data_IF_573447099585
#
_entry.id   IF_573447099585
#
_cell.length_a   1.000
_cell.length_b   1.000
_cell.length_c   1.000
_cell.angle_alpha   90.00
_cell.angle_beta   90.00
_cell.angle_gamma   90.00
#
_symmetry.space_group_name_H-M   'P 1'
#
loop_
_entity.id
_entity.type
_entity.pdbx_description
1 polymer ?
#
# COMPACT_ATOMS: atom_id res chain seq x y z
N UNK A 1 -4.05 3.29 -22.37
CA UNK A 1 -4.36 3.44 -20.89
C UNK A 1 -4.99 2.39 -19.92
N UNK A 2 -5.54 1.38 -20.08
CA UNK A 2 -6.40 0.98 -19.17
C UNK A 2 -4.75 0.30 -18.26
N UNK A 3 -4.30 -0.32 -18.97
CA UNK A 3 -2.86 -1.10 -17.85
C UNK A 3 -2.18 -0.23 -16.68
N UNK A 4 -2.56 1.02 -16.49
CA UNK A 4 -1.88 2.25 -15.63
C UNK A 4 -3.02 2.57 -14.67
N UNK A 5 -4.41 2.08 -15.02
CA UNK A 5 -5.33 2.41 -14.40
C UNK A 5 -5.46 1.85 -12.89
N UNK A 6 -5.56 1.95 -11.78
CA UNK A 6 -5.80 0.62 -10.72
C UNK A 6 -6.91 0.67 -10.54
N UNK A 7 -7.32 -0.44 -10.38
CA UNK A 7 -8.84 -0.80 -10.19
C UNK A 7 -9.42 -0.12 -8.91
N UNK A 8 -8.22 0.45 -7.39
CA UNK A 8 -8.75 1.19 -6.95
C UNK A 8 -7.45 2.04 -6.38
N UNK A 9 -8.05 3.39 -5.55
CA UNK A 9 -7.04 4.24 -5.17
C UNK A 9 -7.07 4.09 -3.54
N UNK A 10 -5.97 3.69 -2.64
CA UNK A 10 -6.60 3.94 -1.42
C UNK A 10 -4.95 5.06 -0.87
N UNK A 11 -5.56 5.80 0.70
CA UNK A 11 -4.78 6.90 1.02
C UNK A 11 -3.53 5.91 1.91
N UNK A 12 -3.86 4.77 2.33
CA UNK A 12 -3.00 3.57 3.08
C UNK A 12 -4.09 2.44 2.98
N UNK A 13 -3.10 1.29 2.80
CA UNK A 13 -3.29 0.01 3.18
C UNK A 13 -4.94 -0.27 4.58
N UNK A 14 -4.25 0.37 5.48
CA UNK A 14 -5.58 0.10 7.12
C UNK A 14 -6.68 0.65 6.07
N UNK A 15 -6.99 1.53 4.78
CA UNK A 15 -8.12 1.69 4.58
C UNK A 15 -9.01 1.00 3.71
N UNK A 16 -8.04 -0.16 3.61
CA UNK A 16 -9.14 -1.38 2.75
C UNK A 16 -9.73 -1.33 3.73
N UNK A 17 -10.90 -2.01 3.81
CA UNK A 17 -11.90 -2.90 4.15
C UNK A 17 -11.96 -4.47 3.78
N UNK A 18 -11.27 -5.46 4.76
CA UNK A 18 -11.37 -6.42 4.21
C UNK A 18 -12.16 -6.90 3.89
N UNK A 19 -13.49 -7.10 4.21
CA UNK A 19 -14.59 -7.50 3.92
C UNK A 19 -15.75 -7.17 2.81
N UNK A 20 -15.37 -5.75 2.63
CA UNK A 20 -16.45 -5.49 1.74
C UNK A 20 -15.39 -5.05 0.47
N UNK A 21 -14.00 -5.12 0.23
CA UNK A 21 -13.05 -4.57 -0.75
C UNK A 21 -12.14 -5.91 -0.60
N UNK A 22 -11.82 -6.89 -0.08
CA UNK A 22 -10.90 -8.03 -0.63
C UNK A 22 -12.11 -9.34 -0.52
N UNK A 23 -12.66 -9.55 0.29
CA UNK A 23 -13.64 -11.13 0.80
C UNK A 23 -15.09 -10.94 -0.13
N UNK A 24 -15.57 -9.84 0.10
CA UNK A 24 -16.65 -9.81 -0.90
C UNK A 24 -16.38 -9.99 -2.99
N UNK A 25 -15.29 -9.42 -2.75
CA UNK A 25 -14.52 -9.36 -4.50
C UNK A 25 -14.07 -10.77 -4.68
N UNK A 26 -13.97 -11.54 -3.35
CA UNK A 26 -13.53 -12.93 -3.96
C UNK A 26 -11.92 -13.19 -3.63
N UNK A 27 -11.09 -12.09 -3.12
CA UNK A 27 -10.08 -12.13 -2.65
C UNK A 27 -9.57 -12.76 -1.82
N UNK A 28 -8.83 -13.53 -1.48
CA UNK A 28 -8.06 -14.59 -0.69
C UNK A 28 -6.83 -14.01 -0.64
N UNK A 29 -6.11 -13.35 -1.31
CA UNK A 29 -4.16 -13.59 -1.70
C UNK A 29 -4.26 -12.35 -1.65
N UNK A 30 -3.46 -12.01 -1.10
CA UNK A 30 -2.38 -10.33 -1.41
C UNK A 30 -1.37 -10.40 -1.84
N UNK A 31 -0.86 -9.93 -3.04
CA UNK A 31 0.66 -9.97 -3.34
C UNK A 31 1.18 -8.46 -2.99
N UNK A 32 1.83 -7.91 -2.34
CA UNK A 32 2.34 -7.05 -1.13
C UNK A 32 3.46 -6.27 -1.69
N UNK A 33 3.65 -5.27 -2.06
CA UNK A 33 4.43 -4.60 -2.12
C UNK A 33 5.13 -4.42 -0.62
N UNK A 34 6.30 -3.69 -0.56
CA UNK A 34 7.17 -3.61 0.87
C UNK A 34 7.09 -2.04 0.99
N UNK A 35 8.46 -1.85 0.12
CA UNK A 35 8.99 -0.29 0.19
C UNK A 35 7.78 0.98 0.03
N UNK A 36 7.55 1.80 1.21
CA UNK A 36 6.79 2.98 0.56
C UNK A 36 5.18 2.33 1.22
N UNK A 37 4.87 0.87 1.05
CA UNK A 37 4.01 -0.11 1.03
C UNK A 37 3.44 0.05 2.82
N UNK A 38 4.37 -0.60 2.72
CA UNK A 38 3.95 -1.07 4.45
C UNK A 38 5.31 -0.81 5.24
N UNK A 39 6.72 -1.11 4.77
CA UNK A 39 7.42 -0.02 5.36
C UNK A 39 7.83 1.26 4.74
N UNK A 40 8.09 1.73 5.83
CA UNK A 40 8.51 3.84 5.66
C UNK A 40 10.03 3.46 5.03
N UNK A 41 10.60 3.87 4.16
CA UNK A 41 11.79 4.28 3.79
C UNK A 41 12.60 5.17 4.36
N UNK A 42 12.07 6.20 5.75
CA UNK A 42 12.78 6.85 6.17
C UNK A 42 13.24 6.06 7.82
N UNK A 43 12.42 5.45 8.74
CA UNK A 43 12.79 4.65 9.60
C UNK A 43 12.67 3.12 9.28
N UNK A 44 12.29 2.60 8.24
CA UNK A 44 12.16 1.41 7.95
C UNK A 44 11.58 0.13 9.34
N UNK A 45 10.50 1.39 9.60
CA UNK A 45 9.58 0.49 10.48
C UNK A 45 8.22 0.13 9.50
N UNK A 46 7.86 -0.93 10.23
CA UNK A 46 6.14 -1.27 9.58
C UNK A 46 5.21 -0.47 11.28
N UNK A 47 4.50 1.18 10.19
CA UNK A 47 3.51 1.78 10.85
C UNK A 47 2.42 0.57 11.75
N UNK A 48 1.77 1.19 13.08
CA UNK A 48 1.26 0.78 13.79
C UNK A 48 -0.37 0.06 12.92
N UNK A 49 -0.82 0.89 12.01
CA UNK A 49 -2.24 1.03 11.48
C UNK A 49 -1.79 -0.18 10.81
N UNK A 50 -0.61 -0.19 9.82
CA UNK A 50 -0.02 -1.17 8.81
C UNK A 50 -0.23 -2.54 9.48
N UNK A 51 0.63 -2.92 10.68
CA UNK A 51 0.50 -3.78 11.58
C UNK A 51 -0.80 -4.65 11.68
N UNK A 52 -1.72 -3.52 12.49
CA UNK A 52 -2.97 -4.01 13.09
C UNK A 52 -3.89 -4.81 12.07
N UNK A 53 -3.82 -3.73 10.82
CA UNK A 53 -4.63 -4.28 9.44
C UNK A 53 -4.21 -5.52 9.28
N UNK A 54 -2.68 -6.14 8.62
CA UNK A 54 -2.27 -7.03 8.92
C UNK A 54 -2.68 -8.89 9.45
N UNK A 55 -2.60 -7.96 10.69
CA UNK A 55 -3.39 -8.97 11.44
C UNK A 55 -4.39 -9.33 11.56
N UNK A 56 -5.81 -8.36 11.34
CA UNK A 56 -6.60 -8.63 11.22
C UNK A 56 -7.05 -9.35 10.15
N UNK A 57 -6.46 -8.85 8.67
CA UNK A 57 -6.51 -9.63 7.67
C UNK A 57 -6.29 -11.03 7.66
N UNK A 58 -5.19 -11.21 8.51
CA UNK A 58 -4.98 -12.79 8.13
C UNK A 58 -6.08 -13.32 8.81
N UNK A 59 -6.53 -13.20 10.31
CA UNK A 59 -7.32 -13.43 11.09
C UNK A 59 -8.78 -13.61 10.39
N UNK A 60 -8.92 -13.19 9.44
CA UNK A 60 -9.94 -13.11 8.36
C UNK A 60 -9.94 -14.33 7.58
N UNK A 61 -8.68 -14.70 7.30
CA UNK A 61 -8.30 -15.95 6.13
C UNK A 61 -7.48 -15.35 4.98
N UNK A 62 -7.23 -13.99 4.95
CA UNK A 62 -6.43 -13.57 4.11
C UNK A 62 -5.00 -14.50 4.04
N UNK A 63 -4.47 -14.98 2.88
CA UNK A 63 -3.18 -14.88 3.01
C UNK A 63 -1.92 -14.25 2.02
N UNK A 64 -0.79 -13.45 2.68
CA UNK A 64 0.54 -12.71 2.14
C UNK A 64 1.21 -13.28 1.17
N UNK A 65 1.91 -12.73 0.19
CA UNK A 65 3.23 -12.96 -0.08
C UNK A 65 4.01 -11.54 -0.23
N UNK A 66 5.11 -11.24 -0.23
CA UNK A 66 5.57 -9.58 0.22
C UNK A 66 6.56 -10.01 -1.38
N UNK A 67 6.32 -8.95 -2.16
CA UNK A 67 6.75 -9.52 -3.26
C UNK A 67 7.58 -7.80 -3.63
N UNK A 68 9.37 -7.76 -3.58
CA UNK A 68 9.71 -6.91 -3.62
C UNK A 68 10.89 -6.52 -4.61
N UNK A 69 11.13 -5.32 -5.11
CA UNK A 69 12.26 -5.31 -5.79
C UNK A 69 13.37 -4.75 -5.20
N UNK A 70 13.48 -4.70 -3.89
CA UNK A 70 14.89 -4.68 -3.38
C UNK A 70 15.20 -5.81 -2.89
N UNK A 71 16.83 -5.87 -2.64
CA UNK A 71 17.51 -7.21 -2.36
C UNK A 71 18.20 -7.16 -0.93
N UNK A 72 18.06 -6.09 -0.20
CA UNK A 72 18.78 -5.74 0.90
C UNK A 72 18.29 -6.84 1.80
N UNK A 73 19.23 -7.37 2.94
CA UNK A 73 18.94 -8.12 3.74
C UNK A 73 18.04 -8.00 4.83
N UNK A 74 17.22 -6.19 5.21
CA UNK A 74 16.43 -5.90 5.74
C UNK A 74 14.99 -6.59 5.15
N UNK A 75 14.72 -6.47 3.94
CA UNK A 75 13.75 -7.39 3.45
C UNK A 75 13.41 -8.72 3.91
N UNK A 76 14.72 -9.54 3.89
CA UNK A 76 14.14 -10.67 4.46
C UNK A 76 13.81 -11.16 6.02
N UNK A 77 14.69 -9.90 6.40
CA UNK A 77 14.33 -9.88 8.02
C UNK A 77 12.78 -9.21 8.11
N UNK A 78 12.58 -8.47 7.44
CA UNK A 78 10.97 -7.96 7.47
C UNK A 78 10.16 -9.04 7.47
N UNK A 79 10.35 -10.01 5.74
CA UNK A 79 9.90 -11.35 6.02
C UNK A 79 9.12 -11.99 7.44
N UNK A 80 10.63 -12.44 7.58
CA UNK A 80 10.55 -13.23 8.79
C UNK A 80 10.06 -12.69 10.14
N UNK A 81 10.43 -11.31 10.26
CA UNK A 81 9.33 -11.00 11.36
C UNK A 81 7.93 -10.81 11.29
N UNK A 82 7.52 -10.69 10.21
CA UNK A 82 6.02 -10.79 10.07
C UNK A 82 5.82 -12.20 9.28
N UNK A 83 6.35 -13.12 9.43
CA UNK A 83 6.01 -14.48 9.11
C UNK A 83 5.32 -14.71 7.76
N UNK A 84 5.87 -14.22 6.82
CA UNK A 84 5.11 -13.88 5.59
C UNK A 84 6.52 -15.11 4.39
N UNK A 85 5.48 -15.28 3.37
CA UNK A 85 6.86 -15.66 2.19
C UNK A 85 6.85 -14.44 1.22
N UNK A 86 7.97 -14.35 0.85
CA UNK A 86 8.61 -13.08 0.08
C UNK A 86 9.17 -13.57 -1.28
N UNK A 87 9.06 -12.89 -2.50
CA UNK A 87 9.71 -13.06 -3.64
C UNK A 87 11.14 -11.48 -3.46
N UNK A 88 11.58 -11.68 -3.27
CA UNK A 88 12.69 -10.49 -3.62
C UNK A 88 13.92 -10.34 -4.51
N UNK A 89 14.24 -9.36 -5.11
CA UNK A 89 14.74 -9.00 -6.53
C UNK A 89 13.50 -9.32 -7.43
N UNK A 90 12.07 -9.05 -7.26
CA UNK A 90 11.30 -9.37 -8.35
C UNK A 90 11.14 -8.86 -9.82
N UNK A 91 12.09 -7.77 -9.61
CA UNK A 91 12.12 -7.09 -11.25
C UNK A 91 10.68 -6.74 -11.66
N UNK A 92 9.80 -6.31 -10.72
CA UNK A 92 8.65 -5.56 -11.29
C UNK A 92 8.73 -4.64 -12.85
N UNK A 93 7.81 -4.91 -13.50
CA UNK A 93 6.41 -5.15 -14.27
C UNK A 93 6.60 -6.55 -14.22
N UNK A 94 7.71 -7.40 -13.99
CA UNK A 94 7.83 -8.49 -14.86
C UNK A 94 7.09 -9.35 -14.35
N UNK A 95 6.47 -10.22 -15.36
CA UNK A 95 5.57 -11.25 -14.64
C UNK A 95 6.13 -12.75 -13.77
N UNK A 96 7.48 -13.34 -13.98
CA UNK A 96 7.76 -13.99 -13.11
C UNK A 96 8.21 -13.62 -11.93
N UNK A 97 8.08 -12.84 -11.15
CA UNK A 97 7.69 -12.66 -9.74
C UNK A 97 6.53 -13.20 -9.11
N UNK A 98 5.77 -12.20 -9.90
CA UNK A 98 4.28 -12.32 -9.51
C UNK A 98 3.44 -14.06 -9.57
N UNK A 99 4.00 -14.42 -10.61
CA UNK A 99 4.06 -15.92 -11.03
C UNK A 99 4.28 -16.78 -9.43
N UNK A 100 5.91 -16.62 -9.48
CA UNK A 100 6.61 -17.11 -8.20
C UNK A 100 5.96 -16.63 -6.61
N UNK A 101 5.15 -15.92 -6.61
CA UNK A 101 4.53 -15.18 -5.30
C UNK A 101 2.86 -16.09 -5.43
N UNK A 102 2.38 -16.37 -6.19
CA UNK A 102 1.15 -17.38 -6.76
C UNK A 102 1.55 -18.72 -6.41
N UNK A 103 2.45 -19.29 -6.92
CA UNK A 103 2.95 -20.69 -6.72
C UNK A 103 3.40 -20.76 -5.05
N UNK A 104 3.92 -19.37 -4.39
CA UNK A 104 4.57 -19.74 -3.16
C UNK A 104 3.25 -20.06 -2.15
N UNK A 105 1.97 -19.37 -2.76
CA UNK A 105 0.70 -19.38 -1.54
C UNK A 105 0.01 -20.26 -2.15
N UNK A 106 0.44 -20.72 -3.12
CA UNK A 106 -0.92 -22.05 -3.71
C UNK A 106 -2.17 -21.06 -4.92
N UNK A 107 -1.92 -19.69 -4.43
CA UNK A 107 -2.81 -19.04 -5.22
C UNK A 107 -3.29 -19.07 -6.85
N UNK A 108 -4.68 -18.59 -6.87
CA UNK A 108 -5.09 -18.50 -8.43
C UNK A 108 -5.50 -16.79 -8.61
N UNK A 109 -5.05 -16.74 -9.71
CA UNK A 109 -4.60 -15.04 -9.96
C UNK A 109 -6.39 -13.93 -9.76
N UNK A 110 -7.54 -14.75 -10.30
CA UNK A 110 -9.04 -14.68 -10.19
C UNK A 110 -9.05 -14.34 -8.79
N UNK A 111 -8.64 -14.65 -7.76
CA UNK A 111 -8.26 -14.92 -6.14
C UNK A 111 -7.28 -14.30 -5.31
N UNK A 112 -6.75 -13.32 -6.38
CA UNK A 112 -5.62 -12.35 -5.71
C UNK A 112 -5.54 -10.96 -6.43
N UNK A 113 -5.42 -10.15 -5.49
CA UNK A 113 -5.41 -8.85 -5.74
C UNK A 113 -3.44 -8.50 -4.97
N UNK A 114 -2.98 -7.39 -6.20
CA UNK A 114 -1.85 -7.02 -6.23
C UNK A 114 -1.94 -5.32 -5.16
N UNK A 115 -1.40 -5.22 -4.26
CA UNK A 115 -1.09 -3.75 -3.62
C UNK A 115 -0.01 -3.33 -3.06
N UNK A 116 0.61 -1.91 -4.37
CA UNK A 116 1.21 -1.30 -3.83
C UNK A 116 1.70 0.26 -4.26
N UNK A 117 2.65 0.88 -3.85
CA UNK A 117 2.72 2.01 -4.31
C UNK A 117 3.11 2.85 -5.20
N UNK A 118 3.16 2.10 -6.57
CA UNK A 118 4.03 2.24 -7.85
C UNK A 118 2.68 1.72 -9.07
N UNK A 119 2.38 2.73 -9.82
CA UNK A 119 1.48 2.08 -11.03
C UNK A 119 2.34 1.61 -12.17
N UNK A 120 3.93 1.69 -12.31
CA UNK A 120 4.95 0.79 -13.10
C UNK A 120 4.81 -0.48 -12.81
N UNK A 121 5.50 -0.80 -11.81
CA UNK A 121 6.08 -1.72 -11.10
C UNK A 121 4.63 -2.65 -10.57
N UNK A 122 3.50 -1.80 -9.85
CA UNK A 122 2.51 -2.63 -8.99
C UNK A 122 1.62 -3.19 -9.48
N UNK A 123 0.93 -1.92 -10.44
CA UNK A 123 -0.05 -1.78 -10.67
C UNK A 123 -0.60 -2.39 -12.89
N UNK A 124 0.59 -1.91 -13.30
CA UNK A 124 1.12 -2.22 -14.81
C UNK A 124 1.07 -4.39 -14.73
N UNK A 125 2.15 -4.35 -13.65
CA UNK A 125 2.22 -6.08 -13.42
C UNK A 125 1.60 -6.98 -13.43
N UNK A 126 0.62 -6.66 -12.36
CA UNK A 126 -0.95 -6.62 -12.31
C UNK A 126 -1.66 -7.30 -13.51
N UNK A 127 -1.77 -5.88 -14.06
CA UNK A 127 -2.69 -6.23 -15.36
C UNK A 127 -1.96 -7.19 -16.05
N UNK A 128 -0.60 -6.77 -16.55
CA UNK A 128 -0.03 -7.81 -17.68
C UNK A 128 -0.48 -9.46 -17.31
N UNK A 129 -0.68 -9.95 -16.08
CA UNK A 129 -1.50 -11.04 -15.27
C UNK A 129 -2.89 -11.19 -15.47
N UNK A 130 -3.71 -10.09 -15.91
CA UNK A 130 -5.10 -10.14 -15.06
C UNK A 130 -5.56 -10.29 -14.50
N UNK A 131 -4.74 -9.87 -13.07
CA UNK A 131 -4.99 -9.57 -11.52
C UNK A 131 -5.60 -8.26 -11.56
N UNK A 132 -6.18 -8.23 -10.92
CA UNK A 132 -6.76 -6.89 -10.05
C UNK A 132 -5.08 -6.05 -9.05
N UNK A 133 -5.56 -4.96 -9.16
CA UNK A 133 -4.36 -3.90 -8.47
C UNK A 133 -5.13 -2.55 -7.70
N UNK A 134 -5.17 -2.63 -6.31
CA UNK A 134 -5.08 -1.28 -5.61
C UNK A 134 -3.24 -0.85 -5.74
N UNK A 135 -4.13 0.44 -6.11
CA UNK A 135 -2.93 1.58 -5.67
C UNK A 135 -2.93 2.49 -4.19
N UNK A 136 -1.67 2.03 -3.16
CA UNK A 136 -1.57 2.93 -2.22
C UNK A 136 -0.89 4.35 -2.67
N UNK A 137 -1.53 5.77 -1.45
CA UNK A 137 -0.75 6.63 -1.33
C UNK A 137 0.84 6.39 -0.46
N UNK A 138 1.96 6.34 -1.08
CA UNK A 138 3.46 6.53 -0.81
C UNK A 138 3.31 6.83 0.92
N UNK A 139 3.53 6.14 2.03
CA UNK A 139 3.92 6.00 3.46
C UNK A 139 4.44 8.01 3.64
N UNK A 140 5.73 7.81 2.84
CA UNK A 140 6.59 9.09 2.83
C UNK A 140 6.51 9.64 1.49
N UNK A 141 6.46 10.89 1.52
CA UNK A 141 6.89 11.63 0.34
C UNK A 141 8.28 12.15 0.01
N UNK A 142 9.02 11.72 0.36
CA UNK A 142 10.43 11.69 0.48
C UNK A 142 10.76 10.32 -0.73
N UNK A 143 11.25 10.95 -2.18
CA UNK A 143 11.53 10.29 -3.17
C UNK A 143 13.10 10.23 -3.60
N UNK A 144 13.68 9.35 -3.59
CA UNK A 144 14.62 9.32 -4.29
C UNK A 144 14.60 9.92 -5.71
N UNK A 145 15.80 10.76 -6.16
CA UNK A 145 15.65 11.08 -7.35
C UNK A 145 15.15 10.70 -8.91
N UNK A 146 16.03 9.27 -8.84
CA UNK A 146 15.23 8.55 -10.23
C UNK A 146 13.94 8.42 -9.78
N UNK A 147 13.18 8.28 -8.91
CA UNK A 147 11.90 8.02 -8.26
C UNK A 147 11.13 8.84 -9.06
N UNK A 148 11.09 10.27 -8.95
CA UNK A 148 10.59 11.61 -9.25
C UNK A 148 9.99 11.55 -10.84
N UNK A 149 10.59 11.08 -11.22
CA UNK A 149 10.08 11.29 -12.90
C UNK A 149 8.93 10.20 -13.10
N UNK A 150 9.37 9.30 -12.14
CA UNK A 150 8.15 8.39 -11.93
C UNK A 150 6.78 8.79 -11.56
N UNK A 151 7.01 9.55 -10.55
CA UNK A 151 5.89 9.99 -9.44
C UNK A 151 5.21 11.07 -10.60
N UNK A 152 6.10 11.98 -11.34
CA UNK A 152 5.46 13.10 -11.85
C UNK A 152 4.52 12.33 -13.03
N UNK A 153 4.84 11.14 -13.45
CA UNK A 153 4.25 10.29 -14.78
C UNK A 153 2.99 9.90 -14.03
N UNK A 154 3.26 9.08 -13.08
CA UNK A 154 2.03 8.94 -12.41
C UNK A 154 0.96 9.82 -11.73
N UNK A 155 1.56 11.18 -11.40
CA UNK A 155 0.10 12.33 -11.33
C UNK A 155 -0.42 12.78 -12.50
N UNK A 156 0.42 12.34 -13.79
CA UNK A 156 -0.33 12.73 -14.94
C UNK A 156 -1.12 11.84 -15.23
N UNK A 157 -0.49 10.27 -14.84
CA UNK A 157 -1.92 9.02 -15.42
C UNK A 157 -3.22 9.37 -14.23
N UNK A 158 -2.83 9.79 -12.80
CA UNK A 158 -4.08 9.77 -11.78
C UNK A 158 -4.55 11.12 -11.56
N UNK A 159 -4.10 12.41 -12.50
CA UNK A 159 -4.68 13.41 -12.34
C UNK A 159 -4.88 13.72 -11.47
N UNK A 160 -6.46 14.06 -11.07
CA UNK A 160 -6.69 15.01 -9.68
C UNK A 160 -7.97 13.49 -8.80
N UNK A 161 -7.46 12.25 -9.05
CA UNK A 161 -8.00 11.29 -8.57
C UNK A 161 -7.52 11.47 -6.93
N UNK A 162 -8.51 11.46 -6.17
CA UNK A 162 -8.05 11.45 -4.38
C UNK A 162 -8.47 10.12 -3.93
N UNK A 163 -6.87 9.73 -3.31
CA UNK A 163 -7.52 8.38 -2.76
C UNK A 163 -8.54 8.05 -1.76
N UNK A 164 -9.34 6.97 -1.50
CA UNK A 164 -9.82 7.38 -0.78
C UNK A 164 -9.62 6.47 0.94
N UNK A 165 -10.51 7.10 1.65
CA UNK A 165 -9.97 7.59 3.05
C UNK A 165 -8.92 8.01 3.41
N UNK A 166 -8.74 9.31 2.67
CA UNK A 166 -7.99 10.61 2.52
C UNK A 166 -9.01 11.69 3.81
N UNK A 167 -8.10 11.99 4.86
CA UNK A 167 -9.01 12.92 5.52
C UNK A 167 -9.21 13.85 4.99
N UNK A 168 -10.30 14.18 5.34
CA UNK A 168 -11.28 15.55 3.91
C UNK A 168 -10.50 16.60 4.97
N UNK A 169 -9.26 17.55 4.49
CA UNK A 169 -8.88 18.90 4.82
C UNK A 169 -9.98 19.79 5.58
N UNK A 170 -11.26 20.04 6.13
CA UNK A 170 -12.07 20.10 7.06
C UNK A 170 -11.08 21.48 7.61
N UNK A 171 -11.15 22.57 6.95
CA UNK A 171 -10.69 24.07 7.48
C UNK A 171 -11.93 23.99 8.70
N UNK A 172 -11.42 23.97 9.66
CA UNK A 172 -12.56 24.19 10.60
C UNK A 172 -10.81 24.81 12.17
N UNK A 173 -10.55 25.12 11.98
CA UNK A 173 -9.71 25.83 13.01
C UNK A 173 -10.74 26.92 13.99
N UNK A 174 -11.22 27.01 14.81
CA UNK A 174 -12.29 27.30 15.85
C UNK A 174 -10.43 27.87 16.86
N UNK A 175 -11.22 29.06 16.47
CA UNK A 175 -10.14 29.71 17.33
C UNK A 175 -9.96 29.81 18.59
N UNK A 176 -9.42 29.46 19.51
CA UNK A 176 -9.48 28.93 20.87
C UNK A 176 -9.45 30.82 21.61
N UNK A 177 -10.67 30.92 22.15
CA UNK A 177 -10.60 32.59 23.14
C UNK A 177 -10.28 32.19 23.77
N UNK A 178 -8.66 33.36 23.98
CA UNK A 178 -8.55 33.10 25.25
C UNK A 178 -9.02 33.98 26.36
N UNK A 179 -9.74 33.44 27.62
CA UNK A 179 -10.75 33.77 28.54
C UNK A 179 -9.29 34.21 29.41
N UNK A 180 -8.83 35.45 29.22
CA UNK A 180 -8.43 36.23 30.47
C UNK A 180 -8.93 36.00 31.98
N UNK A 181 -8.08 35.85 32.73
CA UNK A 181 -7.90 35.46 34.40
C UNK A 181 -8.76 37.50 34.35
N UNK A 182 -9.82 37.84 34.87
CA UNK A 182 -10.29 38.96 35.65
C UNK A 182 -9.60 39.33 37.10
N UNK A 183 -8.73 40.04 36.90
CA UNK A 183 -7.95 40.53 38.30
C UNK A 183 -8.58 41.85 38.76
N UNK A 184 -9.93 41.13 39.53
CA UNK A 184 -10.15 42.13 40.99
C UNK A 184 -10.10 41.10 42.04
N UNK A 185 -9.71 41.67 42.72
CA UNK A 185 -9.22 43.10 43.53
C UNK A 185 -9.84 43.21 44.94
N UNK A 186 -9.11 43.45 46.20
CA UNK A 186 -9.09 43.61 47.63
C UNK A 186 -8.53 42.78 48.35
#
# INVERSE_FOLDING_TARGET
MAFLEPDRYFARISRIDIDRDLLALGFRNVLLDVDNTILTRDTHEVPRDVGFWLAKARDAGITFCLVSNNWHEGVYHLANRLSLPIVAKAVKPLPPAFLMALRKLGAKRSETVVIGDQLVTDVMGAHFLGMKAYLLAPLVEQDLPHTLLLRNFERVVMGERKPEGAASTSQNAVPCEDEEPDAQGV
#
